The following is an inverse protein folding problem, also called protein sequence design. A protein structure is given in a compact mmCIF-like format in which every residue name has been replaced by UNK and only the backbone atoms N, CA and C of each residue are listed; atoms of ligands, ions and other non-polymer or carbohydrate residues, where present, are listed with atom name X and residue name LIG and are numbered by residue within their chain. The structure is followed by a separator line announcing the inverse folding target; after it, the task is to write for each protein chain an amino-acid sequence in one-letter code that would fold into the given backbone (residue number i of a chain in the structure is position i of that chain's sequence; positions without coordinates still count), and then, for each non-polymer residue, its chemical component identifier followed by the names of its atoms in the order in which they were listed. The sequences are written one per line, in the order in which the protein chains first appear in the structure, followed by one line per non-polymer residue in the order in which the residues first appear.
data_IF_304494828897
#
_entry.id   IF_304494828897
#
_cell.length_a   1.000
_cell.length_b   1.000
_cell.length_c   1.000
_cell.angle_alpha   90.00
_cell.angle_beta   90.00
_cell.angle_gamma   90.00
#
_symmetry.space_group_name_H-M   'P 1'
#
loop_
_entity.id
_entity.type
_entity.pdbx_description
1 polymer ?
#
# COMPACT_ATOMS: atom_id res chain seq x y z
N UNK A 1 -10.07 -8.33 -8.48
CA UNK A 1 -10.14 -7.77 -7.78
C UNK A 1 -11.39 -7.11 -7.61
N UNK A 2 -11.88 -6.87 -5.83
CA UNK A 2 -13.18 -6.83 -5.46
C UNK A 2 -12.82 -5.04 -5.14
N UNK A 3 -13.89 -4.32 -6.03
CA UNK A 3 -13.96 -2.90 -5.85
C UNK A 3 -14.94 -2.85 -4.58
N UNK A 4 -14.59 -1.44 -3.88
CA UNK A 4 -15.16 -0.63 -2.66
C UNK A 4 -16.72 -1.05 -3.21
N UNK A 5 -17.62 -1.05 -2.14
CA UNK A 5 -19.13 -1.17 -2.35
C UNK A 5 -19.34 -0.03 -2.52
N UNK A 6 -19.51 1.30 -2.06
CA UNK A 6 -19.57 2.70 -2.33
C UNK A 6 -18.11 3.35 -2.24
N UNK A 7 -18.15 4.69 -2.09
CA UNK A 7 -17.17 5.92 -1.71
C UNK A 7 -17.47 6.40 -0.10
N UNK A 8 -16.45 6.87 0.68
CA UNK A 8 -16.96 6.55 1.98
C UNK A 8 -16.76 5.44 3.09
N UNK A 9 -17.12 6.21 4.06
CA UNK A 9 -16.88 5.32 5.33
C UNK A 9 -18.25 4.49 5.61
N UNK A 10 -18.02 2.81 5.18
CA UNK A 10 -19.13 1.78 5.81
C UNK A 10 -18.31 0.83 6.74
N UNK A 11 -18.82 0.06 7.47
CA UNK A 11 -18.47 -0.98 8.44
C UNK A 11 -17.43 -1.88 8.01
N UNK A 12 -17.22 -1.95 6.87
CA UNK A 12 -16.64 -3.55 6.85
C UNK A 12 -15.77 -3.01 5.53
N UNK A 13 -15.13 -1.87 5.33
CA UNK A 13 -14.56 -1.27 4.25
C UNK A 13 -13.29 -1.68 4.20
N UNK A 14 -12.55 -1.76 5.70
CA UNK A 14 -10.84 -2.06 5.84
C UNK A 14 -11.07 -3.97 5.16
N UNK A 15 -12.04 -4.42 5.84
CA UNK A 15 -12.02 -5.99 5.95
C UNK A 15 -12.30 -6.63 3.92
N UNK A 16 -13.14 -5.67 3.22
CA UNK A 16 -13.34 -5.79 2.12
C UNK A 16 -11.87 -5.09 0.80
N UNK A 17 -11.32 -3.88 1.73
CA UNK A 17 -9.52 -3.45 1.04
C UNK A 17 -8.79 -4.81 1.08
N UNK A 18 -8.88 -5.35 2.66
CA UNK A 18 -8.21 -6.47 2.96
C UNK A 18 -8.11 -7.50 1.83
N UNK A 19 -9.23 -7.81 1.73
CA UNK A 19 -9.83 -9.70 0.85
C UNK A 19 -9.87 -9.09 -0.63
N UNK A 20 -9.63 -7.93 -1.26
CA UNK A 20 -9.30 -7.53 -2.06
C UNK A 20 -7.34 -7.45 -2.74
N UNK A 21 -7.03 -7.34 -1.61
CA UNK A 21 -5.48 -7.20 -1.43
C UNK A 21 -4.92 -8.81 -1.21
N UNK A 22 -5.65 -9.81 -1.09
CA UNK A 22 -4.73 -11.17 -0.01
C UNK A 22 -4.34 -11.93 -1.02
N UNK A 23 -4.87 -11.99 -2.32
CA UNK A 23 -4.32 -12.61 -3.50
C UNK A 23 -3.12 -12.54 -3.74
N UNK A 24 -3.09 -11.61 -3.86
CA UNK A 24 -2.04 -10.40 -4.17
C UNK A 24 -0.51 -10.57 -3.13
N UNK A 25 -1.20 -10.21 -1.90
CA UNK A 25 0.06 -10.34 -0.71
C UNK A 25 0.47 -11.72 -0.91
N UNK A 26 -0.49 -12.50 -0.74
CA UNK A 26 0.14 -14.13 -0.71
C UNK A 26 0.70 -14.47 -1.50
N UNK A 27 0.80 -14.27 -2.88
CA UNK A 27 1.62 -14.01 -4.48
C UNK A 27 3.26 -13.32 -4.10
N UNK A 28 3.62 -12.43 -3.34
CA UNK A 28 4.41 -11.67 -2.78
C UNK A 28 5.08 -12.83 -1.84
N UNK A 29 4.70 -13.20 -0.78
CA UNK A 29 5.16 -13.97 0.08
C UNK A 29 5.51 -15.46 -0.61
N UNK A 30 4.71 -16.01 -1.63
CA UNK A 30 5.17 -17.50 -2.08
C UNK A 30 6.25 -16.96 -3.00
N UNK A 31 6.54 -15.83 -4.04
CA UNK A 31 7.98 -15.56 -4.72
C UNK A 31 8.96 -15.71 -3.55
N UNK A 32 9.11 -14.60 -2.75
CA UNK A 32 10.10 -14.91 -1.55
C UNK A 32 10.60 -15.62 -1.11
N UNK A 33 9.43 -16.51 -0.96
CA UNK A 33 9.66 -18.54 -0.36
C UNK A 33 10.24 -19.29 -1.64
N UNK A 34 9.87 -18.96 -2.65
CA UNK A 34 10.71 -19.85 -4.00
C UNK A 34 12.47 -18.97 -4.17
N UNK A 35 12.23 -17.83 -3.84
CA UNK A 35 13.64 -17.45 -3.88
C UNK A 35 14.32 -17.80 -2.79
N UNK A 36 13.85 -18.66 -1.79
CA UNK A 36 14.90 -18.70 -0.64
C UNK A 36 14.82 -18.50 0.78
N UNK A 37 13.77 -16.95 0.53
CA UNK A 37 13.49 -16.38 1.72
C UNK A 37 12.80 -17.22 2.89
N UNK A 38 12.98 -16.80 4.20
CA UNK A 38 12.13 -17.29 5.04
C UNK A 38 10.51 -16.38 4.78
N UNK A 39 9.76 -17.11 5.41
CA UNK A 39 8.47 -16.20 4.96
C UNK A 39 8.37 -14.95 6.49
N UNK A 40 8.82 -15.41 7.81
CA UNK A 40 8.70 -13.70 8.41
C UNK A 40 9.42 -12.91 7.46
N UNK A 41 11.30 -12.98 7.12
CA UNK A 41 11.62 -12.10 6.67
C UNK A 41 10.82 -11.18 5.34
N UNK A 42 10.31 -12.35 4.70
CA UNK A 42 9.26 -11.95 3.26
C UNK A 42 8.16 -11.13 3.82
N UNK A 43 7.26 -10.86 4.95
CA UNK A 43 6.08 -9.94 5.58
C UNK A 43 7.24 -8.77 6.18
N UNK A 44 8.17 -9.08 6.73
CA UNK A 44 8.67 -7.54 7.15
C UNK A 44 9.39 -6.82 6.01
N UNK A 45 9.84 -7.63 5.04
CA UNK A 45 10.13 -6.47 4.07
C UNK A 45 9.53 -6.13 3.33
N UNK A 46 7.88 -6.93 2.94
CA UNK A 46 6.26 -6.35 2.66
C UNK A 46 5.90 -5.13 3.59
N UNK A 47 6.08 -5.31 5.05
CA UNK A 47 5.86 -3.99 5.40
C UNK A 47 6.43 -2.84 5.68
N UNK A 48 7.79 -2.93 5.22
CA UNK A 48 8.87 -1.54 5.30
C UNK A 48 9.09 -1.04 3.66
N UNK A 49 8.51 -2.14 2.85
CA UNK A 49 8.57 -1.64 1.16
C UNK A 49 6.73 -0.67 1.43
N UNK A 50 6.06 -1.02 1.94
CA UNK A 50 4.64 -0.07 2.08
C UNK A 50 4.47 1.28 2.52
N UNK A 51 5.26 0.89 4.01
CA UNK A 51 6.05 1.87 5.07
C UNK A 51 6.73 2.95 4.20
N UNK A 52 7.53 2.88 2.93
CA UNK A 52 8.89 3.63 2.66
C UNK A 52 8.10 4.24 1.04
N UNK A 53 6.62 3.51 0.22
CA UNK A 53 5.83 3.91 -0.44
C UNK A 53 5.36 5.45 0.28
N UNK A 54 4.62 4.62 1.17
CA UNK A 54 3.45 6.02 1.49
C UNK A 54 4.15 6.77 2.05
N UNK A 55 5.56 7.02 2.85
CA UNK A 55 6.14 7.79 2.88
C UNK A 55 6.26 8.56 1.65
N UNK A 56 7.38 8.29 0.75
CA UNK A 56 7.52 8.62 -0.81
C UNK A 56 6.10 9.70 -1.20
N UNK A 57 4.91 8.87 -0.87
CA UNK A 57 3.69 9.31 -1.80
C UNK A 57 3.18 10.52 -0.90
N UNK A 58 3.36 10.69 0.53
CA UNK A 58 3.37 11.77 1.49
C UNK A 58 4.09 12.93 0.99
N UNK A 59 4.93 12.40 0.87
CA UNK A 59 6.44 13.53 0.79
C UNK A 59 6.36 14.31 -0.75
N UNK A 60 5.68 13.56 -1.57
CA UNK A 60 5.26 13.85 -2.88
C UNK A 60 4.59 14.91 -3.21
N UNK A 61 3.30 14.60 -2.21
CA UNK A 61 2.06 15.25 -2.10
C UNK A 61 2.38 16.11 -1.45
N UNK A 62 3.10 16.32 -0.07
CA UNK A 62 3.63 17.71 0.09
C UNK A 62 4.53 18.68 -0.45
N UNK A 63 5.41 18.05 -1.39
CA UNK A 63 5.49 18.94 -2.04
C UNK A 63 5.03 19.28 -3.21
N UNK A 64 4.21 18.81 -3.81
CA UNK A 64 2.96 19.09 -4.98
C UNK A 64 2.36 20.39 -4.50
N UNK A 65 1.70 20.38 -3.37
CA UNK A 65 1.46 21.62 -2.78
C UNK A 65 1.97 22.59 -2.73
N UNK A 66 3.01 22.53 -2.18
CA UNK A 66 4.17 23.74 -1.53
C UNK A 66 4.40 24.08 -3.08
N UNK A 67 4.36 23.33 -4.12
CA UNK A 67 4.94 24.31 -5.58
C UNK A 67 3.11 24.74 -5.97
N UNK A 68 1.91 24.03 -6.13
CA UNK A 68 0.91 24.71 -6.63
C UNK A 68 0.74 25.98 -5.64
N UNK A 69 1.31 26.17 -4.17
CA UNK A 69 1.17 27.28 -3.46
C UNK A 69 2.04 28.74 -3.94
N UNK A 70 3.42 28.58 -4.42
CA UNK A 70 4.51 29.28 -4.87
C UNK A 70 4.12 29.32 -6.25
N UNK A 71 3.53 29.10 -7.33
CA UNK A 71 3.15 29.23 -8.40
C UNK A 71 1.69 30.62 -8.86
N UNK A 72 1.02 30.52 -7.55
CA UNK A 72 0.46 31.66 -7.71
C UNK A 72 0.36 33.17 -6.97
N UNK A 73 1.75 33.48 -7.12
CA UNK A 73 2.17 35.01 -6.86
C UNK A 73 2.83 35.61 -8.61
#
# INVERSE_FOLDING_TARGET
MKSPRHVGKYPDRERDLQAALEDGFTALIVLAEKAGWPPLEAYQAVIALAEAHACADMSDEVMQTFFRGTTAR
#
